data_IF_436433218186
#
_entry.id   IF_436433218186
#
_cell.length_a   1.000
_cell.length_b   1.000
_cell.length_c   1.000
_cell.angle_alpha   90.00
_cell.angle_beta   90.00
_cell.angle_gamma   90.00
#
_symmetry.space_group_name_H-M   'P 1'
#
loop_
_entity.id
_entity.type
_entity.pdbx_description
1 polymer ?
#
# COMPACT_ATOMS: atom_id res chain seq x y z
N UNK A 1 -23.34 6.28 1.21
CA UNK A 1 -23.33 4.81 0.96
C UNK A 1 -24.74 5.05 0.15
N UNK A 2 -24.57 4.79 -0.96
CA UNK A 2 -25.24 4.87 -2.32
C UNK A 2 -25.71 3.65 -3.38
N UNK A 3 -24.95 2.58 -2.96
CA UNK A 3 -24.53 1.56 -3.60
C UNK A 3 -25.72 0.24 -4.14
N UNK A 4 -27.05 0.55 -3.11
CA UNK A 4 -28.13 -0.35 -2.93
C UNK A 4 -28.65 -0.65 -4.04
N UNK A 5 -28.88 -0.03 -5.03
CA UNK A 5 -29.96 -0.23 -6.22
C UNK A 5 -29.91 -0.84 -7.48
N UNK A 6 -28.95 -1.16 -7.87
CA UNK A 6 -29.08 -1.74 -9.16
C UNK A 6 -28.08 -3.54 -8.79
N UNK A 7 -28.97 -4.79 -8.46
CA UNK A 7 -28.78 -5.82 -8.18
C UNK A 7 -29.06 -6.39 -9.01
N UNK A 8 -29.86 -6.28 -10.48
CA UNK A 8 -30.08 -7.11 -11.44
C UNK A 8 -29.39 -7.98 -12.13
N UNK A 9 -28.28 -7.76 -11.70
CA UNK A 9 -27.50 -8.83 -12.25
C UNK A 9 -26.84 -9.66 -11.55
N UNK A 10 -27.46 -10.16 -10.19
CA UNK A 10 -27.38 -11.11 -9.52
C UNK A 10 -28.68 -12.37 -9.38
N UNK A 11 -29.59 -11.23 -10.16
CA UNK A 11 -30.80 -12.67 -10.66
C UNK A 11 -29.98 -13.42 -11.67
N UNK A 12 -28.96 -12.99 -12.25
CA UNK A 12 -28.70 -13.86 -13.57
C UNK A 12 -27.56 -14.42 -13.21
N UNK A 13 -27.05 -14.62 -12.00
CA UNK A 13 -25.13 -14.70 -11.66
C UNK A 13 -25.42 -16.35 -10.94
N UNK A 14 -24.74 -16.72 -12.56
CA UNK A 14 -24.49 -18.32 -12.80
C UNK A 14 -23.63 -18.62 -11.78
N UNK A 15 -22.47 -18.10 -11.19
CA UNK A 15 -21.22 -18.22 -10.72
C UNK A 15 -21.50 -19.41 -9.16
N UNK A 16 -20.53 -20.04 -8.59
CA UNK A 16 -20.69 -20.72 -7.56
C UNK A 16 -20.54 -20.28 -6.11
N UNK A 17 -20.06 -18.97 -6.28
CA UNK A 17 -20.14 -18.30 -5.27
C UNK A 17 -20.09 -16.64 -5.45
N UNK A 18 -21.34 -16.70 -4.70
CA UNK A 18 -22.44 -15.39 -5.28
C UNK A 18 -21.32 -13.78 -4.14
N UNK A 19 -21.02 -14.79 -3.51
CA UNK A 19 -20.08 -13.21 -2.73
C UNK A 19 -18.94 -13.00 -3.38
N UNK A 20 -18.25 -14.10 -3.77
CA UNK A 20 -16.79 -13.75 -4.37
C UNK A 20 -17.06 -12.97 -5.75
N UNK A 21 -18.47 -13.14 -6.37
CA UNK A 21 -18.61 -12.48 -7.36
C UNK A 21 -19.20 -10.79 -7.12
N UNK A 22 -19.76 -10.87 -6.33
CA UNK A 22 -20.34 -9.56 -5.74
C UNK A 22 -18.88 -8.91 -5.50
N UNK A 23 -18.02 -9.39 -4.59
CA UNK A 23 -16.44 -8.89 -4.64
C UNK A 23 -15.81 -8.03 -5.68
N UNK A 24 -15.74 -8.92 -6.53
CA UNK A 24 -15.08 -8.39 -8.01
C UNK A 24 -16.25 -7.60 -9.12
N UNK A 25 -17.30 -8.18 -9.05
CA UNK A 25 -18.12 -6.57 -9.35
C UNK A 25 -18.04 -5.12 -8.84
N UNK A 26 -18.03 -5.11 -7.61
CA UNK A 26 -17.82 -3.97 -7.30
C UNK A 26 -16.43 -3.23 -6.59
N UNK A 27 -15.79 -4.47 -6.62
CA UNK A 27 -14.11 -4.49 -5.88
C UNK A 27 -14.28 -3.98 -4.53
N UNK A 28 -15.34 -4.57 -3.43
CA UNK A 28 -15.63 -4.43 -2.05
C UNK A 28 -14.47 -6.21 -1.64
N UNK A 29 -14.46 -6.08 -0.39
CA UNK A 29 -13.91 -6.74 0.45
C UNK A 29 -15.04 -7.73 0.99
N UNK A 30 -14.58 -8.92 0.97
CA UNK A 30 -15.99 -9.90 1.72
C UNK A 30 -16.69 -9.76 2.91
N UNK A 31 -16.06 -8.76 3.66
CA UNK A 31 -16.82 -8.75 4.75
C UNK A 31 -17.86 -7.56 4.41
N UNK A 32 -18.03 -6.34 4.07
CA UNK A 32 -18.27 -5.69 3.40
C UNK A 32 -19.21 -5.98 2.19
N UNK A 33 -19.14 -6.93 1.37
CA UNK A 33 -20.03 -7.66 0.63
C UNK A 33 -20.94 -8.98 1.56
N UNK A 34 -20.64 -9.37 2.48
CA UNK A 34 -20.96 -9.98 3.14
C UNK A 34 -22.08 -9.37 3.89
N UNK A 35 -22.27 -7.91 4.79
CA UNK A 35 -23.18 -6.57 4.78
C UNK A 35 -24.14 -6.07 3.84
N UNK A 36 -23.48 -6.27 2.87
CA UNK A 36 -24.51 -5.78 1.73
C UNK A 36 -25.83 -6.23 1.26
N UNK A 37 -25.06 -7.71 1.15
CA UNK A 37 -25.77 -8.75 0.98
C UNK A 37 -27.15 -8.84 2.13
N UNK A 38 -26.32 -8.87 3.13
CA UNK A 38 -27.61 -8.92 4.63
C UNK A 38 -28.52 -7.77 4.34
N UNK A 39 -27.87 -6.54 3.85
CA UNK A 39 -28.95 -5.58 3.70
C UNK A 39 -30.06 -5.60 2.13
N UNK A 40 -29.49 -6.12 1.36
CA UNK A 40 -30.47 -6.94 0.13
C UNK A 40 -30.99 -7.96 0.71
N UNK A 41 -31.35 -8.33 2.16
CA UNK A 41 -32.49 -9.92 2.10
C UNK A 41 -31.60 -11.31 1.92
N UNK A 42 -30.42 -11.15 1.40
CA UNK A 42 -29.47 -12.66 1.69
C UNK A 42 -29.64 -13.26 2.99
N UNK A 43 -29.45 -14.66 2.92
CA UNK A 43 -29.03 -14.95 4.36
C UNK A 43 -27.83 -15.15 4.03
N UNK A 44 -27.07 -14.44 5.07
CA UNK A 44 -25.49 -14.81 5.38
C UNK A 44 -25.07 -15.56 6.33
N UNK A 45 -24.29 -16.51 6.19
CA UNK A 45 -24.35 -17.45 7.60
C UNK A 45 -22.93 -16.83 8.59
N UNK A 46 -23.11 -16.89 9.86
CA UNK A 46 -22.62 -16.48 10.68
C UNK A 46 -21.00 -17.16 10.88
N UNK A 47 -20.88 -18.12 9.97
CA UNK A 47 -19.60 -18.98 9.95
C UNK A 47 -18.62 -18.32 8.64
N UNK A 48 -19.75 -17.58 7.79
CA UNK A 48 -18.95 -16.97 6.28
C UNK A 48 -18.47 -15.67 7.06
N UNK A 49 -19.36 -15.10 7.86
CA UNK A 49 -18.52 -13.92 8.44
C UNK A 49 -17.25 -14.05 9.32
N UNK A 50 -17.65 -14.40 10.09
CA UNK A 50 -16.38 -15.09 10.78
C UNK A 50 -15.08 -15.67 10.04
N UNK A 51 -15.44 -16.48 9.07
CA UNK A 51 -14.41 -16.54 8.02
C UNK A 51 -13.71 -15.54 7.71
N UNK A 52 -14.64 -14.45 7.07
CA UNK A 52 -14.11 -13.15 6.15
C UNK A 52 -13.65 -11.90 7.30
N UNK A 53 -13.73 -12.14 8.85
CA UNK A 53 -13.22 -11.30 9.49
C UNK A 53 -11.46 -12.01 9.60
N UNK A 54 -11.59 -13.48 9.76
CA UNK A 54 -10.22 -14.22 10.12
C UNK A 54 -9.65 -14.05 9.20
N UNK A 55 -10.34 -13.92 7.82
CA UNK A 55 -8.91 -13.80 6.63
C UNK A 55 -8.51 -12.40 6.70
N UNK A 56 -9.41 -11.25 6.84
CA UNK A 56 -9.17 -9.73 6.74
C UNK A 56 -7.82 -9.78 7.89
N UNK A 57 -8.05 -10.40 9.14
CA UNK A 57 -6.86 -10.15 10.00
C UNK A 57 -5.33 -10.74 9.78
N UNK A 58 -5.92 -11.88 8.99
CA UNK A 58 -4.65 -12.57 8.54
C UNK A 58 -3.55 -12.10 7.35
N UNK A 59 -4.69 -11.19 6.56
CA UNK A 59 -3.61 -10.38 5.95
C UNK A 59 -3.04 -8.90 6.36
N UNK A 60 -3.61 -8.30 7.41
CA UNK A 60 -3.14 -7.54 7.51
C UNK A 60 -2.07 -7.77 8.73
N UNK A 61 -1.76 -8.74 9.19
CA UNK A 61 -1.14 -9.57 10.25
C UNK A 61 0.12 -9.97 9.22
N UNK A 62 0.20 -10.53 7.32
CA UNK A 62 0.92 -11.13 6.62
C UNK A 62 1.87 -9.22 6.14
N UNK A 63 0.68 -8.66 6.50
CA UNK A 63 1.50 -7.65 5.68
C UNK A 63 2.24 -6.63 6.53
N UNK A 64 2.00 -6.57 8.20
CA UNK A 64 3.00 -6.05 9.19
C UNK A 64 4.56 -6.95 9.70
N UNK A 65 4.32 -8.19 9.30
CA UNK A 65 5.24 -9.16 9.17
C UNK A 65 6.29 -8.85 7.68
N UNK A 66 5.66 -8.69 6.90
CA UNK A 66 5.87 -8.17 5.62
C UNK A 66 7.34 -6.68 5.56
N UNK A 67 6.10 -6.09 6.20
CA UNK A 67 6.63 -4.76 6.51
C UNK A 67 8.30 -4.80 7.58
N UNK A 68 7.62 -5.18 8.68
CA UNK A 68 8.54 -5.52 9.81
C UNK A 68 10.21 -6.47 8.59
N UNK A 69 9.88 -7.68 7.79
CA UNK A 69 10.96 -8.41 7.50
C UNK A 69 11.70 -7.01 6.63
N UNK A 70 11.06 -6.19 5.74
CA UNK A 70 11.97 -5.13 4.91
C UNK A 70 12.62 -4.51 6.14
N UNK A 71 11.84 -3.86 7.18
CA UNK A 71 12.78 -2.91 7.50
C UNK A 71 13.62 -3.22 8.39
N UNK A 72 13.72 -4.64 9.13
CA UNK A 72 15.06 -5.47 9.49
C UNK A 72 15.71 -5.74 8.67
N UNK A 73 15.52 -6.11 7.50
CA UNK A 73 16.83 -6.48 6.70
C UNK A 73 17.19 -4.73 6.11
N UNK A 74 16.72 -3.70 5.88
CA UNK A 74 17.59 -2.40 5.59
C UNK A 74 18.07 -2.48 6.38
N UNK A 75 17.98 -2.11 8.27
CA UNK A 75 18.75 -1.60 8.85
C UNK A 75 19.97 -3.00 9.10
N UNK A 76 20.27 -4.05 9.16
CA UNK A 76 20.57 -4.86 8.97
C UNK A 76 21.93 -4.29 7.44
N UNK A 77 21.37 -3.77 6.44
CA UNK A 77 22.48 -3.33 5.62
C UNK A 77 22.76 -2.51 5.69
N UNK A 78 22.36 -1.12 6.43
CA UNK A 78 22.54 0.05 7.48
C UNK A 78 23.62 -0.31 8.05
N UNK A 79 23.50 -1.37 8.82
CA UNK A 79 24.87 -1.65 10.11
C UNK A 79 25.91 -2.52 9.22
N UNK A 80 25.81 -2.93 8.19
CA UNK A 80 26.64 -3.93 7.04
C UNK A 80 28.13 -2.70 6.86
N UNK A 81 27.10 -1.60 6.25
CA UNK A 81 27.25 -0.70 5.21
C UNK A 81 27.75 0.92 5.65
N UNK A 82 27.36 0.94 6.73
CA UNK A 82 27.88 2.35 7.84
C UNK A 82 28.58 2.99 7.38
N UNK A 83 30.10 2.51 7.02
CA UNK A 83 31.36 2.76 7.00
C UNK A 83 31.62 3.24 5.26
N UNK A 84 31.21 2.51 4.88
CA UNK A 84 31.04 2.77 3.06
C UNK A 84 31.09 4.20 2.79
N UNK A 85 31.56 4.73 2.13
CA UNK A 85 32.40 6.29 1.46
C UNK A 85 31.05 6.51 0.64
N UNK A 86 30.88 5.34 -0.16
CA UNK A 86 29.56 5.83 -1.30
C UNK A 86 28.22 4.85 -0.74
N UNK A 87 27.09 5.84 -0.84
CA UNK A 87 25.77 5.33 -0.60
C UNK A 87 25.15 4.91 -2.30
N UNK A 88 25.96 5.45 -3.28
CA UNK A 88 25.49 4.47 -4.50
C UNK A 88 27.06 4.50 -5.66
N UNK A 89 27.25 3.17 -5.65
CA UNK A 89 28.62 2.86 -6.63
C UNK A 89 27.92 3.06 -8.21
N UNK A 90 28.19 3.98 -8.94
CA UNK A 90 27.57 3.95 -10.46
C UNK A 90 28.00 2.62 -11.15
N UNK A 91 29.52 2.69 -10.46
CA UNK A 91 30.25 1.85 -11.72
C UNK A 91 32.09 1.75 -11.06
N UNK A 92 32.63 1.16 -11.64
CA UNK A 92 34.09 1.25 -11.68
C UNK A 92 35.08 1.55 -12.89
N UNK A 93 35.95 2.78 -12.43
CA UNK A 93 36.90 2.47 -13.55
C UNK A 93 37.82 1.67 -14.19
N UNK A 94 38.55 1.66 -15.35
CA UNK A 94 39.40 0.66 -15.80
C UNK A 94 40.65 0.29 -14.79
N UNK A 95 40.93 0.86 -13.79
CA UNK A 95 41.59 0.94 -13.06
C UNK A 95 41.18 0.16 -11.51
N UNK A 96 39.96 -0.14 -11.73
CA UNK A 96 39.12 -0.60 -10.64
C UNK A 96 38.56 0.53 -9.35
N UNK A 97 39.20 1.81 -9.81
CA UNK A 97 38.52 2.82 -8.57
C UNK A 97 36.68 3.04 -8.58
N UNK A 98 36.42 2.97 -7.74
CA UNK A 98 34.43 2.92 -7.89
C UNK A 98 34.31 4.51 -8.16
N UNK A 99 32.96 5.35 -8.84
CA UNK A 99 32.52 6.30 -8.76
C UNK A 99 30.88 6.22 -8.80
N UNK A 100 30.70 7.17 -8.02
CA UNK A 100 29.36 7.12 -7.27
C UNK A 100 28.37 8.64 -6.61
N UNK A 101 27.47 8.10 -6.25
CA UNK A 101 27.16 9.22 -5.08
C UNK A 101 27.57 8.72 -3.57
N UNK A 102 27.85 9.98 -2.92
CA UNK A 102 28.64 9.86 -1.58
C UNK A 102 27.47 9.92 -0.24
N UNK A 103 27.24 9.09 0.56
CA UNK A 103 26.52 9.86 1.55
C UNK A 103 26.30 11.31 1.81
N UNK A 104 27.75 12.16 1.82
CA UNK A 104 27.12 13.28 1.96
C UNK A 104 26.24 14.30 1.00
N UNK A 105 26.50 13.72 -0.25
CA UNK A 105 26.05 14.19 -1.54
C UNK A 105 24.51 13.82 -1.42
N UNK A 106 24.30 12.91 -1.21
CA UNK A 106 22.72 12.22 -0.93
C UNK A 106 22.21 13.16 0.11
N UNK A 107 22.53 12.74 1.71
CA UNK A 107 22.12 14.31 2.23
C UNK A 107 21.67 15.28 2.10
N UNK A 108 22.88 16.30 1.21
CA UNK A 108 22.75 17.63 0.62
C UNK A 108 21.77 17.24 -0.29
N UNK A 109 21.35 16.70 -1.01
CA UNK A 109 20.03 16.38 -2.25
C UNK A 109 18.87 16.07 -1.47
N UNK A 110 18.74 15.53 -0.65
CA UNK A 110 17.45 15.25 0.01
C UNK A 110 16.86 16.74 0.98
N UNK A 111 17.94 17.42 1.59
CA UNK A 111 17.72 18.44 2.00
C UNK A 111 17.15 20.01 1.51
N UNK A 112 18.14 19.66 0.19
CA UNK A 112 17.34 20.57 -0.71
C UNK A 112 15.97 20.35 -1.58
N UNK A 113 15.82 18.90 -1.75
CA UNK A 113 14.03 18.53 -2.49
C UNK A 113 13.12 19.37 -1.04
N UNK A 114 13.90 18.55 0.20
CA UNK A 114 12.54 19.00 1.51
C UNK A 114 12.55 20.60 1.46
N UNK A 115 13.45 21.46 1.02
CA UNK A 115 12.96 22.83 1.26
C UNK A 115 12.05 23.24 0.00
N UNK A 116 12.88 23.19 -1.30
CA UNK A 116 11.76 23.14 -2.00
C UNK A 116 10.46 22.90 -2.28
N UNK A 117 10.25 21.30 -1.48
CA UNK A 117 8.88 20.73 -1.53
C UNK A 117 8.03 21.82 -0.09
N UNK A 118 8.75 22.36 0.75
CA UNK A 118 8.08 22.90 1.62
C UNK A 118 7.55 24.50 1.32
N UNK A 119 8.87 25.08 0.15
CA UNK A 119 8.58 26.72 -0.44
C UNK A 119 6.88 26.71 -1.09
N UNK A 120 7.39 25.13 -1.88
CA UNK A 120 5.93 24.59 -2.95
C UNK A 120 4.87 24.59 -2.28
N UNK A 121 4.57 23.97 -1.12
CA UNK A 121 3.14 23.74 -0.18
C UNK A 121 2.81 24.93 0.45
N UNK A 122 3.76 25.81 0.51
CA UNK A 122 3.20 27.29 1.40
C UNK A 122 3.16 28.51 -0.02
N UNK A 123 3.60 28.05 -1.40
CA UNK A 123 2.89 28.94 -2.49
C UNK A 123 1.17 28.67 -2.80
N UNK A 124 1.09 27.49 -2.29
CA UNK A 124 -0.43 26.83 -2.64
C UNK A 124 -1.51 27.74 -1.73
N UNK A 125 -1.27 28.41 -0.43
CA UNK A 125 -1.52 28.71 0.31
C UNK A 125 -2.39 30.14 0.58
N UNK A 126 -1.06 30.91 -0.73
CA UNK A 126 -1.84 32.44 -0.61
C UNK A 126 -2.37 32.92 -1.77
N UNK A 127 -2.90 31.59 -2.78
CA UNK A 127 -3.84 31.89 -3.73
C UNK A 127 -5.13 31.55 -3.64
N UNK A 128 -5.59 30.90 -2.48
CA UNK A 128 -6.72 30.72 -1.94
C UNK A 128 -7.59 31.46 -1.85
N UNK A 129 -7.56 32.55 -1.47
CA UNK A 129 -8.32 33.64 -0.96
C UNK A 129 -8.67 34.59 -2.21
N UNK A 130 -9.06 34.50 -2.92
CA UNK A 130 -10.14 35.16 -4.08
C UNK A 130 -11.70 34.84 -4.75
#
# INVERSE_FOLDING_TARGET
MQHVKNTKWLEKYEGKNLIKGYCKRFCVDELCALTEMEMLGYKVSGKERQKAIKAMEARKMQKLKKKEKRERKQKQYEEIYSDEPFYFIAGYTENGVPFGITHKEMETDLSETAQKNNEKWNVFDEDSVL
#
